data_IF_384789332439
#
_entry.id   IF_384789332439
#
_cell.length_a   1.000
_cell.length_b   1.000
_cell.length_c   1.000
_cell.angle_alpha   90.00
_cell.angle_beta   90.00
_cell.angle_gamma   90.00
#
_symmetry.space_group_name_H-M   'P 1'
#
loop_
_entity.id
_entity.type
_entity.pdbx_description
1 polymer ?
#
# COMPACT_ATOMS: atom_id res chain seq x y z
N UNK A 1 -29.50 -27.83 6.25
CA UNK A 1 -28.51 -27.21 7.06
C UNK A 1 -27.51 -26.54 6.23
N UNK A 2 -27.96 -24.97 5.70
CA UNK A 2 -27.59 -23.97 4.91
C UNK A 2 -26.10 -23.84 5.24
N UNK A 3 -25.07 -24.38 4.75
CA UNK A 3 -23.44 -24.58 4.71
C UNK A 3 -23.68 -22.98 4.54
N UNK A 4 -23.69 -22.29 5.47
CA UNK A 4 -23.69 -20.59 5.55
C UNK A 4 -21.93 -20.29 5.04
N UNK A 5 -22.49 -19.51 3.83
CA UNK A 5 -21.23 -18.43 3.46
C UNK A 5 -20.59 -17.98 4.66
N UNK A 6 -19.62 -18.62 5.37
CA UNK A 6 -18.96 -17.54 6.62
C UNK A 6 -18.17 -16.95 5.95
N UNK A 7 -18.19 -15.87 5.68
CA UNK A 7 -17.24 -14.97 5.32
C UNK A 7 -15.89 -15.11 6.11
N UNK A 8 -15.09 -15.81 5.56
CA UNK A 8 -13.68 -16.01 6.62
C UNK A 8 -13.41 -15.06 7.36
N UNK A 9 -13.59 -14.76 8.53
CA UNK A 9 -13.19 -13.09 8.66
C UNK A 9 -11.46 -12.97 9.30
N UNK A 10 -11.07 -14.36 8.98
CA UNK A 10 -9.48 -14.62 8.63
C UNK A 10 -8.93 -14.38 7.28
N UNK A 11 -9.82 -14.27 6.38
CA UNK A 11 -9.34 -14.09 4.70
C UNK A 11 -9.61 -12.23 4.73
N UNK A 12 -10.65 -11.81 5.66
CA UNK A 12 -11.01 -10.36 5.30
C UNK A 12 -9.69 -9.93 6.03
N UNK A 13 -9.52 -10.03 7.23
CA UNK A 13 -7.86 -10.15 7.88
C UNK A 13 -7.00 -10.31 7.54
N UNK A 14 -6.44 -10.91 6.70
CA UNK A 14 -5.37 -11.56 5.99
C UNK A 14 -5.58 -10.20 4.52
N UNK A 15 -6.42 -10.29 4.26
CA UNK A 15 -6.78 -8.74 3.18
C UNK A 15 -6.35 -7.57 3.36
N UNK A 16 -6.72 -7.13 4.46
CA UNK A 16 -6.10 -5.91 5.59
C UNK A 16 -4.92 -6.02 5.43
N UNK A 17 -4.16 -6.94 5.99
CA UNK A 17 -3.02 -7.71 6.06
C UNK A 17 -2.26 -6.62 5.11
N UNK A 18 -2.86 -7.75 3.75
CA UNK A 18 -1.66 -7.38 2.49
C UNK A 18 -2.18 -6.37 1.82
N UNK A 19 -3.52 -5.27 2.06
CA UNK A 19 -2.88 -4.14 1.50
C UNK A 19 -2.20 -3.56 2.67
N UNK A 20 -1.69 -3.60 4.18
CA UNK A 20 -1.24 -2.29 4.41
C UNK A 20 0.27 -2.80 4.44
N UNK A 21 0.92 -3.97 4.57
CA UNK A 21 2.07 -4.56 3.97
C UNK A 21 1.79 -3.79 2.43
N UNK A 22 1.56 -4.17 1.72
CA UNK A 22 1.51 -3.50 0.11
C UNK A 22 2.03 -2.12 0.02
N UNK A 23 0.94 -1.20 0.55
CA UNK A 23 1.40 0.61 1.01
C UNK A 23 2.55 0.78 1.82
N UNK A 24 2.98 0.15 2.48
CA UNK A 24 4.51 0.32 3.33
C UNK A 24 5.28 -0.34 2.52
N UNK A 25 5.58 -1.48 1.70
CA UNK A 25 6.37 -1.60 1.05
C UNK A 25 6.56 -0.50 -0.22
N UNK A 26 5.55 0.09 -1.16
CA UNK A 26 5.19 1.01 -1.73
C UNK A 26 6.25 2.42 -1.33
N UNK A 27 5.94 3.03 -0.80
CA UNK A 27 6.23 3.77 -0.08
C UNK A 27 7.67 4.21 0.61
N UNK A 28 8.12 2.89 1.09
CA UNK A 28 9.16 2.56 1.39
C UNK A 28 10.82 2.34 0.81
N UNK A 29 9.84 2.13 -0.85
CA UNK A 29 10.56 2.03 -1.89
C UNK A 29 10.64 3.32 -2.84
N UNK A 30 9.82 3.70 -2.39
CA UNK A 30 9.69 5.36 -3.46
C UNK A 30 10.69 6.60 -2.32
N UNK A 31 10.20 6.37 -0.97
CA UNK A 31 11.34 7.05 0.02
C UNK A 31 12.69 6.74 -0.17
N UNK A 32 13.00 5.08 -0.77
CA UNK A 32 14.54 4.85 -0.54
C UNK A 32 15.00 5.49 -1.84
N UNK A 33 14.46 5.19 -2.75
CA UNK A 33 14.85 5.97 -4.20
C UNK A 33 15.06 7.33 -3.92
N UNK A 34 14.54 8.06 -3.60
CA UNK A 34 14.35 9.24 -3.47
C UNK A 34 15.73 9.91 -2.56
N UNK A 35 15.93 9.01 -1.86
CA UNK A 35 17.41 9.58 -0.57
C UNK A 35 18.50 8.99 -1.03
N UNK A 36 18.05 7.89 -2.23
CA UNK A 36 19.45 7.29 -2.95
C UNK A 36 19.74 8.22 -3.72
N UNK A 37 18.75 9.14 -4.41
CA UNK A 37 19.35 10.07 -5.73
C UNK A 37 19.33 11.20 -4.74
N UNK A 38 19.06 11.96 -3.63
CA UNK A 38 19.10 12.71 -3.19
C UNK A 38 20.70 13.17 -2.57
N UNK A 39 21.08 11.58 -2.13
CA UNK A 39 22.55 11.49 -1.55
C UNK A 39 23.94 11.58 -2.33
N UNK A 40 23.27 11.20 -3.85
CA UNK A 40 24.50 11.34 -4.65
C UNK A 40 24.54 12.51 -5.32
N UNK A 41 23.42 13.33 -5.06
CA UNK A 41 23.96 15.21 -5.76
C UNK A 41 24.31 15.45 -4.02
N UNK A 42 24.27 15.50 -2.65
CA UNK A 42 24.89 15.50 -2.09
C UNK A 42 25.94 15.42 -1.91
N UNK A 43 26.66 14.19 -2.87
CA UNK A 43 28.28 13.97 -2.88
C UNK A 43 29.30 14.83 -4.16
N UNK A 44 28.43 15.77 -4.84
CA UNK A 44 28.68 16.26 -5.27
C UNK A 44 28.38 16.19 -6.90
N UNK A 45 27.65 15.31 -7.29
CA UNK A 45 27.25 15.04 -8.51
C UNK A 45 25.90 15.76 -8.94
N UNK A 46 26.56 16.72 -10.29
CA UNK A 46 25.31 18.04 -10.40
C UNK A 46 25.30 18.05 -11.99
N UNK A 47 25.52 17.25 -13.16
CA UNK A 47 25.72 17.05 -14.34
C UNK A 47 24.15 17.06 -15.12
N UNK A 48 24.14 17.59 -16.18
CA UNK A 48 22.91 16.79 -17.21
C UNK A 48 22.25 15.26 -16.66
N UNK A 49 23.48 14.42 -16.43
CA UNK A 49 22.61 12.87 -16.39
C UNK A 49 21.96 13.15 -14.97
N UNK A 50 22.92 13.76 -13.92
CA UNK A 50 21.87 13.67 -13.10
C UNK A 50 20.49 13.97 -13.21
N UNK A 51 20.33 15.56 -13.51
CA UNK A 51 19.11 16.40 -13.92
C UNK A 51 18.00 15.20 -15.00
N UNK A 52 18.38 14.25 -15.71
CA UNK A 52 17.96 13.62 -16.28
C UNK A 52 17.55 12.08 -15.71
N UNK A 53 18.18 11.64 -14.48
CA UNK A 53 17.76 10.79 -13.93
C UNK A 53 16.69 11.13 -12.47
N UNK A 54 17.10 12.44 -12.13
CA UNK A 54 16.10 12.91 -11.47
C UNK A 54 14.66 12.81 -11.81
N UNK A 55 14.65 13.21 -13.22
CA UNK A 55 13.25 13.42 -13.74
C UNK A 55 12.46 11.54 -13.58
N UNK A 56 13.40 10.58 -14.15
CA UNK A 56 13.29 9.28 -13.98
C UNK A 56 12.75 8.99 -12.76
N UNK A 57 13.27 9.41 -11.90
CA UNK A 57 13.73 9.07 -9.84
C UNK A 57 11.85 9.47 -9.70
N UNK A 58 11.42 10.65 -10.32
CA UNK A 58 10.16 11.47 -10.17
C UNK A 58 9.30 10.62 -10.77
N UNK A 59 9.17 10.27 -11.96
CA UNK A 59 8.14 9.01 -12.23
C UNK A 59 8.34 8.25 -11.67
N UNK A 60 9.21 7.14 -11.57
CA UNK A 60 9.20 5.91 -10.86
C UNK A 60 8.59 6.29 -9.13
N UNK A 61 9.06 7.00 -8.44
CA UNK A 61 8.04 7.76 -7.34
C UNK A 61 6.55 7.86 -7.34
N UNK A 62 6.59 8.42 -8.48
CA UNK A 62 5.09 9.04 -8.46
C UNK A 62 3.95 7.58 -8.72
N UNK A 63 4.62 6.48 -10.00
CA UNK A 63 4.30 5.48 -10.24
C UNK A 63 4.16 4.16 -8.93
N UNK A 64 5.28 4.25 -8.07
CA UNK A 64 4.96 3.58 -6.43
C UNK A 64 3.80 4.15 -5.76
N UNK A 65 4.26 5.50 -5.73
CA UNK A 65 2.77 6.26 -4.97
C UNK A 65 1.18 6.12 -5.02
N UNK A 66 1.20 5.97 -6.57
CA UNK A 66 -0.37 6.24 -7.10
C UNK A 66 -1.81 4.98 -6.33
N UNK A 67 -0.77 3.49 -6.53
CA UNK A 67 -1.81 2.39 -6.14
C UNK A 67 -1.98 2.44 -4.78
N UNK A 68 -1.23 3.37 -4.10
CA UNK A 68 -1.51 3.36 -2.53
C UNK A 68 -2.62 4.09 -2.15
N UNK A 69 -3.63 4.45 -2.92
CA UNK A 69 -4.81 5.41 -2.72
C UNK A 69 -5.80 4.39 -2.60
N UNK A 70 -6.00 3.42 -4.18
CA UNK A 70 -6.47 2.17 -4.23
C UNK A 70 -6.44 1.21 -3.49
N UNK A 71 -5.55 1.12 -2.80
CA UNK A 71 -4.78 -0.02 -1.69
C UNK A 71 -5.69 0.51 0.11
N UNK A 72 -5.55 1.58 -0.30
CA UNK A 72 -6.16 2.53 1.23
C UNK A 72 -7.56 2.59 1.03
N UNK A 73 -8.54 2.50 -0.30
CA UNK A 73 -9.91 2.30 -0.34
C UNK A 73 -10.20 0.77 -0.29
N UNK A 74 -8.89 -0.29 -0.99
CA UNK A 74 -9.62 -1.77 -0.68
C UNK A 74 -9.48 -1.67 0.89
N UNK A 75 -8.37 -1.59 1.30
CA UNK A 75 -8.59 -1.70 3.29
C UNK A 75 -9.82 -1.28 4.03
N UNK A 76 -10.11 0.01 3.64
CA UNK A 76 -11.54 0.77 4.05
C UNK A 76 -12.66 0.06 3.73
N UNK A 77 -13.04 -0.58 2.75
CA UNK A 77 -14.10 -1.63 2.33
C UNK A 77 -14.00 -3.23 3.16
N UNK A 78 -12.61 -3.73 3.31
CA UNK A 78 -12.41 -4.71 3.89
C UNK A 78 -12.30 -4.48 5.40
N UNK A 79 -11.98 -3.39 6.19
CA UNK A 79 -12.55 -2.94 7.39
C UNK A 79 -14.48 -3.17 7.55
N UNK A 80 -14.44 -2.16 6.71
CA UNK A 80 -16.37 -2.85 6.89
C UNK A 80 -17.02 -3.77 6.89
N UNK A 81 -16.30 -4.05 5.57
CA UNK A 81 -17.17 -6.01 6.19
C UNK A 81 -16.82 -6.81 7.04
N UNK A 82 -15.27 -6.39 7.89
CA UNK A 82 -14.79 -7.39 9.02
C UNK A 82 -15.70 -6.68 9.84
N UNK A 83 -16.48 -5.45 9.94
CA UNK A 83 -17.47 -4.67 11.04
C UNK A 83 -18.76 -5.77 11.03
N UNK A 84 -19.18 -5.71 9.53
CA UNK A 84 -20.37 -6.70 9.43
C UNK A 84 -20.48 -7.60 9.72
N UNK A 85 -19.28 -8.68 9.14
CA UNK A 85 -19.14 -10.14 9.99
C UNK A 85 -19.48 -10.21 11.23
N UNK A 86 -18.57 -9.40 12.40
CA UNK A 86 -18.41 -9.30 13.94
C UNK A 86 -19.63 -9.71 14.09
N UNK A 87 -20.70 -8.10 13.56
CA UNK A 87 -22.35 -7.59 13.94
C UNK A 87 -23.17 -9.13 13.51
N UNK A 88 -22.70 -9.44 12.70
CA UNK A 88 -23.79 -10.82 12.34
C UNK A 88 -23.59 -11.49 13.35
N UNK A 89 -22.30 -11.86 13.46
CA UNK A 89 -21.83 -13.20 14.84
C UNK A 89 -21.96 -12.80 16.29
N UNK A 90 -21.88 -11.58 16.22
CA UNK A 90 -22.49 -11.26 17.90
C UNK A 90 -24.31 -11.19 18.02
N UNK A 91 -24.92 -11.02 16.83
CA UNK A 91 -26.05 -11.61 16.58
C UNK A 91 -26.92 -12.86 16.59
N UNK A 92 -26.44 -13.92 16.03
CA UNK A 92 -26.20 -14.98 15.93
C UNK A 92 -26.22 -15.92 16.89
N UNK A 93 -25.28 -15.65 18.04
CA UNK A 93 -25.27 -16.11 20.02
C UNK A 93 -26.89 -15.81 20.69
#
# INVERSE_FOLDING_TARGET
>A
MASGVSVESAAVQGGIGCCRTSMHELEAASNSLKRSYQQAGSGGWKDQKYAALGGIVEECCSALTKPIGELQECMGKLQDLLAAIQDYESTNL
#
